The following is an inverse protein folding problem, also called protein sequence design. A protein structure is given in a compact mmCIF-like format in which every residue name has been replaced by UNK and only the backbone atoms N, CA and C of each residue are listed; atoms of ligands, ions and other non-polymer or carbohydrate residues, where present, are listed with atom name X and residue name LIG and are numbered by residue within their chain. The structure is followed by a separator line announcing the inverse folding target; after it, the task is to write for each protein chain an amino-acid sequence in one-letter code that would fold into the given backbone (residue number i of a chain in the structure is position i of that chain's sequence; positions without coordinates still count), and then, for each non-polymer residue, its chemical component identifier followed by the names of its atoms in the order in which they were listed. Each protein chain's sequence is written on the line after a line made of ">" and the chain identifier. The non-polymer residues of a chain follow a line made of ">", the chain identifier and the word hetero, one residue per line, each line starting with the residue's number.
data_IF_196742818528
#
_entry.id   IF_196742818528
#
_cell.length_a   1.000
_cell.length_b   1.000
_cell.length_c   1.000
_cell.angle_alpha   90.00
_cell.angle_beta   90.00
_cell.angle_gamma   90.00
#
_symmetry.space_group_name_H-M   'P 1'
#
loop_
_entity.id
_entity.type
_entity.pdbx_description
1 polymer ?
#
# COMPACT_ATOMS: atom_id res chain seq x y z
N UNK A 1 -27.08 -4.92 -12.15
CA UNK A 1 -25.44 -5.67 -12.46
C UNK A 1 -25.18 -6.62 -13.21
N UNK A 2 -24.48 -6.77 -14.02
CA UNK A 2 -24.23 -7.83 -15.38
C UNK A 2 -23.73 -8.90 -14.31
N UNK A 3 -24.01 -10.27 -15.64
CA UNK A 3 -23.15 -10.80 -15.18
C UNK A 3 -21.29 -11.12 -15.21
N UNK A 4 -20.70 -10.66 -15.96
CA UNK A 4 -19.09 -9.99 -16.15
C UNK A 4 -19.46 -9.02 -15.03
N UNK A 5 -20.14 -8.31 -14.91
CA UNK A 5 -19.70 -7.37 -13.53
C UNK A 5 -19.39 -8.03 -12.53
N UNK A 6 -20.62 -9.22 -12.05
CA UNK A 6 -20.84 -9.64 -11.05
C UNK A 6 -19.12 -11.16 -10.64
N UNK A 7 -19.41 -11.53 -12.10
CA UNK A 7 -17.77 -12.12 -12.08
C UNK A 7 -16.53 -11.55 -11.70
N UNK A 8 -16.45 -10.32 -11.98
CA UNK A 8 -15.23 -9.25 -11.92
C UNK A 8 -15.12 -9.05 -10.82
N UNK A 9 -16.08 -9.12 -9.48
CA UNK A 9 -16.46 -8.65 -8.74
C UNK A 9 -16.01 -9.59 -7.91
N UNK A 10 -16.18 -10.82 -8.14
CA UNK A 10 -16.13 -12.32 -7.17
C UNK A 10 -14.22 -12.66 -7.68
N UNK A 11 -13.75 -12.27 -8.47
CA UNK A 11 -12.56 -12.46 -9.32
C UNK A 11 -11.54 -11.69 -8.54
N UNK A 12 -11.97 -10.15 -8.13
CA UNK A 12 -11.30 -9.02 -7.44
C UNK A 12 -10.64 -9.84 -6.11
N UNK A 13 -12.23 -9.90 -5.43
CA UNK A 13 -11.63 -10.49 -4.07
C UNK A 13 -11.25 -11.46 -3.82
N UNK A 14 -11.39 -12.38 -4.82
CA UNK A 14 -10.25 -13.86 -4.30
C UNK A 14 -9.09 -13.14 -4.73
N UNK A 15 -8.82 -12.56 -5.30
CA UNK A 15 -7.46 -12.28 -6.13
C UNK A 15 -6.41 -11.31 -4.98
N UNK A 16 -7.44 -10.33 -4.45
CA UNK A 16 -7.06 -9.46 -3.19
C UNK A 16 -7.06 -10.11 -1.59
N UNK A 17 -7.67 -11.71 -1.63
CA UNK A 17 -7.80 -12.12 -0.43
C UNK A 17 -8.41 -11.20 0.43
N UNK A 18 -9.83 -10.48 -0.19
CA UNK A 18 -10.80 -9.29 1.30
C UNK A 18 -11.57 -10.50 1.47
N UNK A 19 -12.18 -10.08 3.04
CA UNK A 19 -12.76 -10.75 3.40
C UNK A 19 -14.05 -10.15 3.37
N UNK A 20 -14.24 -8.99 2.44
CA UNK A 20 -15.65 -8.52 2.25
C UNK A 20 -16.06 -9.81 1.35
N UNK A 21 -17.66 -9.93 2.35
CA UNK A 21 -18.57 -11.19 1.75
C UNK A 21 -19.16 -10.45 0.55
N UNK A 22 -19.96 -9.38 1.11
CA UNK A 22 -20.79 -8.50 0.16
C UNK A 22 -20.45 -7.14 -0.77
N UNK A 23 -20.18 -7.37 -2.03
CA UNK A 23 -19.87 -5.74 -2.58
C UNK A 23 -20.84 -5.81 -4.24
N UNK A 24 -20.71 -5.02 -4.50
CA UNK A 24 -21.02 -4.61 -5.56
C UNK A 24 -19.59 -4.59 -6.65
N UNK A 25 -20.10 -4.13 -7.71
CA UNK A 25 -19.06 -3.62 -8.54
C UNK A 25 -18.53 -2.00 -8.36
N UNK A 26 -19.72 -1.35 -8.63
CA UNK A 26 -19.83 0.03 -8.32
C UNK A 26 -18.77 0.62 -6.56
N UNK A 27 -19.05 -1.11 -5.72
CA UNK A 27 -18.44 -0.81 -4.70
C UNK A 27 -16.76 -1.12 -4.06
N UNK A 28 -16.29 -1.76 -5.10
CA UNK A 28 -15.08 -2.04 -5.32
C UNK A 28 -14.47 -0.72 -6.16
N UNK A 29 -14.61 0.26 -6.26
CA UNK A 29 -14.01 1.24 -6.39
C UNK A 29 -12.29 1.37 -7.40
N UNK A 30 -11.38 1.57 -6.18
CA UNK A 30 -9.89 1.23 -6.98
C UNK A 30 -9.35 -0.39 -7.15
N UNK A 31 -9.63 -0.71 -6.05
CA UNK A 31 -9.89 -2.18 -6.15
C UNK A 31 -9.91 -3.07 -7.58
N UNK A 32 -10.57 -2.73 -8.47
CA UNK A 32 -10.74 -2.95 -9.65
C UNK A 32 -9.60 -2.95 -10.34
N UNK A 33 -8.67 -1.85 -10.28
CA UNK A 33 -7.59 -1.62 -11.29
C UNK A 33 -6.25 -2.59 -10.56
N UNK A 34 -6.05 -2.94 -9.23
CA UNK A 34 -5.58 -3.33 -8.78
C UNK A 34 -4.43 -4.50 -8.87
N UNK A 35 -5.23 -5.20 -9.72
CA UNK A 35 -4.86 -6.59 -10.44
C UNK A 35 -4.27 -6.07 -11.47
N UNK A 36 -4.66 -5.49 -12.04
CA UNK A 36 -4.13 -4.40 -13.47
C UNK A 36 -2.78 -4.29 -13.62
N UNK A 37 -2.72 -3.46 -12.58
CA UNK A 37 -1.96 -2.56 -11.94
C UNK A 37 -0.75 -3.35 -11.77
N UNK A 38 -0.98 -4.36 -10.56
CA UNK A 38 -0.03 -5.52 -10.35
C UNK A 38 0.64 -6.59 -11.18
N UNK A 39 -0.25 -6.65 -12.41
CA UNK A 39 0.13 -6.87 -13.79
C UNK A 39 0.92 -6.69 -14.55
N UNK A 40 0.71 -5.38 -14.32
CA UNK A 40 1.62 -4.38 -15.50
C UNK A 40 2.86 -4.07 -14.93
N UNK A 41 3.19 -3.76 -13.68
CA UNK A 41 3.99 -3.00 -12.71
C UNK A 41 4.91 -4.52 -12.68
N UNK A 42 4.68 -5.71 -12.59
CA UNK A 42 5.83 -6.75 -12.76
C UNK A 42 5.87 -7.50 -14.40
N UNK A 43 5.38 -7.35 -15.07
CA UNK A 43 5.53 -7.25 -16.55
C UNK A 43 7.03 -6.32 -16.97
N UNK A 44 6.41 -4.90 -16.73
CA UNK A 44 7.45 -3.86 -16.93
C UNK A 44 8.49 -4.27 -15.90
N UNK A 45 8.72 -4.54 -14.88
CA UNK A 45 9.83 -4.66 -13.58
C UNK A 45 9.70 -3.75 -13.19
N UNK A 46 8.71 -2.68 -13.04
CA UNK A 46 8.68 -1.31 -12.14
C UNK A 46 8.38 -2.03 -10.78
N UNK A 47 8.94 -1.15 -9.78
CA UNK A 47 8.77 -1.07 -8.64
C UNK A 47 8.76 0.69 -8.15
N UNK A 48 8.03 1.30 -7.55
CA UNK A 48 7.99 2.26 -6.86
C UNK A 48 9.33 2.57 -6.08
N UNK A 49 10.17 3.42 -6.08
CA UNK A 49 11.75 3.48 -5.98
C UNK A 49 11.64 3.86 -4.29
N UNK A 50 10.70 4.45 -3.80
CA UNK A 50 10.48 5.34 -2.52
C UNK A 50 9.86 4.28 -1.56
N UNK A 51 8.95 3.34 -2.13
CA UNK A 51 8.46 2.08 -1.28
C UNK A 51 10.05 0.97 -1.11
N UNK A 52 10.92 0.78 -2.11
CA UNK A 52 11.62 0.14 -2.28
C UNK A 52 12.66 0.23 -1.30
N UNK A 53 12.94 1.87 -0.77
CA UNK A 53 13.65 1.93 -0.07
C UNK A 53 13.64 2.00 1.29
N UNK A 54 12.43 2.38 1.55
CA UNK A 54 11.69 1.92 2.79
C UNK A 54 11.38 0.58 3.24
N UNK A 55 11.37 -0.65 2.43
CA UNK A 55 11.12 -2.03 2.54
C UNK A 55 13.10 -2.43 2.63
N UNK A 56 14.11 -1.84 1.81
CA UNK A 56 15.27 -2.19 2.20
C UNK A 56 15.76 -1.48 4.07
N UNK A 57 15.35 -0.49 4.07
CA UNK A 57 15.92 0.06 5.34
C UNK A 57 15.31 -0.69 6.53
N UNK A 58 13.77 -1.17 6.18
CA UNK A 58 13.36 -1.86 7.30
C UNK A 58 14.23 -3.12 7.34
N UNK A 59 14.10 -3.90 6.39
CA UNK A 59 15.04 -5.39 6.21
C UNK A 59 16.32 -4.67 6.77
N UNK A 60 17.04 -3.88 6.74
CA UNK A 60 18.56 -3.55 7.74
C UNK A 60 18.30 -3.58 9.28
N UNK A 61 17.06 -2.51 9.42
CA UNK A 61 16.86 -2.32 10.47
C UNK A 61 16.16 -3.37 11.64
N UNK A 62 15.28 -3.81 10.93
CA UNK A 62 14.52 -4.50 11.64
C UNK A 62 12.91 -3.66 12.19
N UNK A 63 12.86 -2.74 11.51
CA UNK A 63 12.05 -1.60 11.91
C UNK A 63 10.70 -1.58 10.97
N UNK A 64 9.71 -0.55 11.12
CA UNK A 64 8.29 -1.06 10.65
C UNK A 64 8.02 0.26 10.35
N UNK A 65 8.81 1.15 9.07
CA UNK A 65 8.21 2.24 8.53
C UNK A 65 6.88 1.92 6.97
N UNK A 66 7.48 0.46 6.93
CA UNK A 66 6.54 0.57 5.53
C UNK A 66 5.47 0.47 5.95
N UNK A 67 4.82 -0.55 7.54
CA UNK A 67 3.57 -0.50 8.25
C UNK A 67 2.98 1.08 8.47
N UNK A 68 4.13 1.56 8.76
CA UNK A 68 3.89 3.10 9.28
C UNK A 68 3.07 3.86 8.51
N UNK A 69 3.86 3.74 6.86
CA UNK A 69 3.55 4.46 6.06
C UNK A 69 2.04 3.88 5.42
N UNK A 70 2.09 2.77 5.17
CA UNK A 70 0.26 1.93 5.25
C UNK A 70 -0.49 2.85 5.93
N UNK A 71 -0.35 2.70 7.15
CA UNK A 71 -1.52 3.28 8.22
C UNK A 71 -1.90 4.86 8.35
N UNK A 72 -0.46 5.31 8.05
CA UNK A 72 -0.41 6.98 8.29
C UNK A 72 -0.86 7.26 6.73
N UNK A 73 -1.23 6.77 5.92
CA UNK A 73 -1.86 7.48 4.12
C UNK A 73 -3.21 7.17 4.18
N UNK A 74 -3.24 5.70 4.49
CA UNK A 74 -5.10 4.96 5.28
C UNK A 74 -5.87 5.81 5.57
N UNK A 75 -5.07 6.50 6.84
CA UNK A 75 -5.94 7.53 8.06
C UNK A 75 -5.37 9.23 7.12
N UNK A 76 -5.40 9.50 5.98
CA UNK A 76 -5.20 10.62 5.58
C UNK A 76 -4.05 11.56 6.17
N UNK A 77 -3.23 10.96 6.39
CA UNK A 77 -2.01 11.64 7.13
C UNK A 77 -2.42 12.23 8.31
N UNK A 78 -3.18 11.74 9.06
CA UNK A 78 -3.28 11.83 10.71
C UNK A 78 -2.47 11.09 11.61
N UNK A 79 -1.61 12.28 12.17
CA UNK A 79 -0.97 11.81 13.32
C UNK A 79 -1.90 11.18 14.72
N UNK A 80 -2.55 11.49 14.75
CA UNK A 80 -3.32 11.13 16.47
C UNK A 80 -3.59 9.79 16.04
N UNK A 81 -4.74 9.42 15.22
CA UNK A 81 -5.32 8.60 14.49
C UNK A 81 -4.56 7.04 14.43
N UNK A 82 -3.72 7.17 13.25
CA UNK A 82 -2.39 6.63 12.42
C UNK A 82 -2.01 6.04 13.90
N UNK A 83 -1.08 6.84 15.46
CA UNK A 83 -0.83 6.24 16.45
C UNK A 83 -1.05 5.53 17.17
N UNK A 84 -3.02 5.88 17.26
CA UNK A 84 -3.82 4.98 17.92
C UNK A 84 -3.96 3.58 17.30
N UNK A 85 -4.06 3.65 16.18
CA UNK A 85 -3.91 2.30 15.43
C UNK A 85 -2.95 1.33 15.85
N UNK A 86 -1.93 2.09 15.25
CA UNK A 86 -0.66 1.18 15.30
C UNK A 86 -0.10 1.16 17.14
N UNK A 87 -0.89 1.74 17.89
CA UNK A 87 -0.83 1.14 18.99
C UNK A 87 0.85 1.94 19.61
N UNK A 88 0.99 3.08 19.27
CA UNK A 88 2.43 3.98 20.00
C UNK A 88 1.99 5.47 19.78
N UNK A 89 2.85 6.17 20.21
CA UNK A 89 2.61 7.22 21.13
C UNK A 89 2.56 8.62 19.94
N UNK A 90 1.63 9.53 19.45
CA UNK A 90 1.98 10.38 18.63
C UNK A 90 3.33 10.90 18.09
N UNK A 91 4.82 11.29 19.43
CA UNK A 91 6.05 11.43 19.11
C UNK A 91 6.45 10.28 18.47
N UNK A 92 6.40 8.75 18.75
CA UNK A 92 6.84 7.95 18.01
C UNK A 92 6.60 7.65 16.90
N UNK A 93 4.97 8.47 16.43
CA UNK A 93 4.53 8.47 14.79
C UNK A 93 5.33 9.24 14.35
N UNK A 94 5.50 10.66 14.66
CA UNK A 94 5.86 11.72 14.07
C UNK A 94 7.24 11.14 13.85
N UNK A 95 7.99 10.71 14.26
CA UNK A 95 9.60 10.24 14.39
C UNK A 95 9.60 9.43 13.34
N UNK A 96 8.87 8.43 13.01
CA UNK A 96 9.05 7.81 11.85
C UNK A 96 8.51 8.37 10.62
N UNK A 97 7.37 9.00 10.40
CA UNK A 97 7.00 9.53 9.16
C UNK A 97 8.39 10.72 9.04
N UNK A 98 8.92 10.99 9.83
CA UNK A 98 10.06 12.04 9.72
C UNK A 98 11.33 11.39 9.04
N UNK A 99 11.67 9.87 9.89
CA UNK A 99 12.58 9.35 9.34
C UNK A 99 12.23 8.98 7.67
N UNK A 100 10.84 8.19 7.25
CA UNK A 100 10.32 8.51 5.72
C UNK A 100 10.55 9.47 4.96
N UNK A 101 10.15 10.54 4.99
CA UNK A 101 10.50 11.99 4.16
C UNK A 101 12.51 12.10 4.36
N UNK A 102 12.87 11.81 5.33
CA UNK A 102 14.05 11.82 4.98
C UNK A 102 14.75 11.53 3.87
N UNK A 103 14.14 9.77 4.42
CA UNK A 103 14.75 8.46 3.38
C UNK A 103 14.41 8.66 2.08
N UNK A 104 13.19 9.48 1.37
CA UNK A 104 11.97 8.95 0.60
C UNK A 104 12.44 10.20 -0.38
N UNK A 105 12.21 11.58 0.58
CA UNK A 105 11.65 12.93 0.05
C UNK A 105 10.04 13.15 -0.51
N UNK A 106 9.10 11.89 0.21
CA UNK A 106 7.65 11.92 -0.15
C UNK A 106 7.01 13.39 -0.02
N UNK A 107 6.13 13.99 -0.44
CA UNK A 107 5.54 14.98 -0.31
C UNK A 107 3.94 14.74 -0.48
N UNK A 108 3.95 14.25 0.86
CA UNK A 108 2.33 14.03 1.66
C UNK A 108 1.20 15.19 1.37
N UNK A 109 1.37 16.24 0.69
CA UNK A 109 0.55 17.21 0.46
C UNK A 109 0.19 16.84 -0.78
N UNK A 110 1.08 16.39 -1.75
CA UNK A 110 0.54 16.14 -2.77
C UNK A 110 0.08 14.66 -3.11
N UNK A 111 -1.24 15.07 -3.92
CA UNK A 111 -2.37 14.16 -4.29
C UNK A 111 -2.13 13.08 -4.90
N UNK A 112 -1.09 13.06 -6.04
CA UNK A 112 -0.90 12.60 -7.13
C UNK A 112 0.35 11.36 -6.22
N UNK A 113 1.25 11.94 -5.40
CA UNK A 113 2.11 11.10 -5.18
C UNK A 113 1.42 9.80 -3.59
N UNK A 114 0.71 10.65 -2.93
CA UNK A 114 -0.40 9.80 -2.23
C UNK A 114 -1.10 8.56 -2.87
N UNK A 115 -1.84 9.38 -3.96
CA UNK A 115 -2.34 7.92 -4.82
C UNK A 115 -1.46 6.90 -5.52
N UNK A 116 -0.18 7.31 -5.77
CA UNK A 116 0.59 6.54 -6.34
C UNK A 116 0.95 5.58 -5.20
N UNK A 117 1.62 5.98 -4.18
CA UNK A 117 1.81 5.20 -2.62
C UNK A 117 0.72 4.38 -1.98
N UNK A 118 -0.34 4.89 -2.69
CA UNK A 118 -1.91 3.92 -1.73
C UNK A 118 -2.04 3.17 -2.63
N UNK A 119 -2.10 3.12 -3.73
CA UNK A 119 -2.37 2.01 -4.96
C UNK A 119 -1.35 0.54 -4.62
N UNK A 120 0.20 1.42 -4.90
CA UNK A 120 1.37 0.60 -4.45
C UNK A 120 0.74 -0.42 -3.13
N UNK A 121 0.52 0.32 -1.93
CA UNK A 121 0.90 -0.57 -0.84
C UNK A 121 -0.38 -1.16 -0.37
N UNK A 122 -1.96 -0.82 -1.11
CA UNK A 122 -3.11 -1.77 -1.24
C UNK A 122 -2.43 -2.90 -1.95
N UNK A 123 -1.92 -3.15 -3.30
CA UNK A 123 -1.54 -4.57 -3.62
C UNK A 123 -0.20 -4.92 -2.91
N UNK A 124 0.69 -4.45 -2.03
CA UNK A 124 1.36 -5.29 -1.61
C UNK A 124 0.84 -5.50 -0.38
N UNK A 125 -0.29 -4.84 0.14
CA UNK A 125 -0.62 -5.83 1.37
C UNK A 125 -1.76 -7.19 1.54
N UNK A 126 -2.10 -7.01 -0.25
CA UNK A 126 -3.13 -8.07 -0.53
C UNK A 126 -2.61 -8.80 -1.70
N UNK A 127 -1.24 -8.80 -1.93
CA UNK A 127 -0.80 -9.63 -2.94
C UNK A 127 0.40 -10.28 -2.40
N UNK A 128 0.29 -11.43 -1.87
CA UNK A 128 1.92 -12.16 -1.32
C UNK A 128 2.88 -11.92 -2.64
N UNK A 129 2.61 -11.90 -3.77
CA UNK A 129 3.53 -12.15 -4.83
C UNK A 129 4.36 -11.17 -5.44
N UNK A 130 3.77 -9.53 -5.06
CA UNK A 130 3.91 -8.57 -5.16
C UNK A 130 4.96 -7.95 -4.03
N UNK A 131 4.42 -8.05 -3.14
CA UNK A 131 5.49 -8.78 -1.82
C UNK A 131 7.20 -9.33 -2.17
N UNK A 132 6.82 -10.01 -2.44
CA UNK A 132 7.99 -10.72 -3.00
C UNK A 132 8.97 -10.54 -4.08
N UNK A 133 7.99 -9.93 -5.74
CA UNK A 133 8.47 -9.22 -5.97
C UNK A 133 9.17 -7.88 -5.92
N UNK A 134 8.95 -6.99 -5.21
CA UNK A 134 9.37 -5.88 -4.51
C UNK A 134 10.54 -6.40 -3.69
N UNK A 135 10.59 -7.22 -2.51
CA UNK A 135 11.95 -7.98 -2.40
C UNK A 135 13.09 -8.20 -2.99
N UNK A 136 13.09 -8.83 -3.75
CA UNK A 136 13.95 -8.99 -5.03
C UNK A 136 14.78 -8.19 -5.66
N UNK A 137 14.22 -6.76 -4.90
CA UNK A 137 15.00 -5.62 -5.78
C UNK A 137 16.37 -5.38 -4.65
N UNK A 138 16.57 -5.94 -3.71
CA UNK A 138 17.83 -6.04 -2.75
C UNK A 138 18.60 -6.99 -1.93
N UNK A 139 17.70 -8.60 -2.75
CA UNK A 139 18.17 -9.50 -2.61
C UNK A 139 18.89 -10.33 -3.59
#
# INVERSE_FOLDING_TARGET
>A
QSYLEALEVIETLVFLNLEQVTCSFDELGMYRYIKLMYKKNVSENYRNEKIVKIMKKDAENNSELLKTLWYYIKNNCRVGKTAEMLFIHPNTLNYRVKQIVELTNINFDNIHERAELYSQLIALNHIPDYYEFYRRQFY
#
